data_IF_055432715927
#
_entry.id   IF_055432715927
#
_cell.length_a   1.000
_cell.length_b   1.000
_cell.length_c   1.000
_cell.angle_alpha   90.00
_cell.angle_beta   90.00
_cell.angle_gamma   90.00
#
_symmetry.space_group_name_H-M   'P 1'
#
loop_
_entity.id
_entity.type
_entity.pdbx_description
1 polymer ?
#
# COMPACT_ATOMS: atom_id res chain seq x y z
N UNK A 1 -0.53 -10.95 14.96
CA UNK A 1 -0.09 -9.80 14.74
C UNK A 1 -1.26 -8.79 15.79
N UNK A 2 -0.25 -8.60 16.48
CA UNK A 2 -0.89 -7.59 17.06
C UNK A 2 -1.23 -6.08 16.18
N UNK A 3 -2.51 -5.38 16.55
CA UNK A 3 -1.97 -3.69 16.09
C UNK A 3 -1.03 -3.05 16.34
N UNK A 4 -0.20 -2.92 17.78
CA UNK A 4 0.67 -2.29 17.70
C UNK A 4 1.94 -3.15 16.92
N UNK A 5 1.82 -3.65 16.89
CA UNK A 5 3.39 -4.25 15.42
C UNK A 5 2.84 -3.72 14.24
N UNK A 6 1.65 -3.45 14.14
CA UNK A 6 1.22 -2.64 12.46
C UNK A 6 1.50 -1.27 12.67
N UNK A 7 1.25 -0.64 13.83
CA UNK A 7 1.42 0.26 14.47
C UNK A 7 3.08 1.36 14.20
N UNK A 8 3.73 0.39 14.73
CA UNK A 8 5.36 0.33 14.55
C UNK A 8 6.12 -0.22 13.11
N UNK A 9 5.30 -0.37 12.95
CA UNK A 9 5.70 -0.81 11.18
C UNK A 9 5.74 0.45 10.54
N UNK A 10 4.45 1.22 10.78
CA UNK A 10 4.25 2.43 10.20
C UNK A 10 4.95 3.53 10.43
N UNK A 11 5.41 3.53 11.59
CA UNK A 11 6.00 4.53 12.36
C UNK A 11 7.64 4.17 11.66
N UNK A 12 8.25 2.99 11.56
CA UNK A 12 9.41 2.73 10.83
C UNK A 12 9.83 3.28 9.24
N UNK A 13 8.45 3.01 8.95
CA UNK A 13 8.37 3.82 7.30
C UNK A 13 8.98 5.12 6.99
N UNK A 14 8.77 6.25 8.28
CA UNK A 14 9.17 7.76 8.41
C UNK A 14 10.74 7.38 8.25
N UNK A 15 11.11 8.88 7.60
CA UNK A 15 12.04 9.22 7.38
C UNK A 15 13.30 8.85 6.29
N UNK A 16 12.62 8.09 5.32
CA UNK A 16 13.72 6.75 5.19
C UNK A 16 14.80 7.45 3.88
N UNK A 17 14.85 8.73 3.60
CA UNK A 17 15.49 9.53 3.09
C UNK A 17 17.23 9.94 3.81
N UNK A 18 16.65 9.53 5.53
CA UNK A 18 17.92 9.61 6.62
C UNK A 18 18.78 7.98 5.89
N UNK A 19 20.00 8.12 6.26
CA UNK A 19 20.98 7.02 5.69
C UNK A 19 20.69 5.93 6.69
N UNK A 20 20.69 6.33 7.98
CA UNK A 20 20.85 5.36 9.12
C UNK A 20 18.89 4.89 9.70
N UNK A 21 18.46 5.63 8.82
CA UNK A 21 17.39 5.11 8.91
C UNK A 21 15.98 4.10 7.53
N UNK A 22 17.25 4.59 6.16
CA UNK A 22 16.61 4.01 4.77
C UNK A 22 16.56 2.16 5.29
N UNK A 23 17.77 1.57 5.84
CA UNK A 23 17.72 -0.09 5.68
C UNK A 23 16.28 -0.47 6.52
N UNK A 24 16.04 0.13 8.07
CA UNK A 24 14.88 -0.02 8.39
C UNK A 24 13.55 0.36 7.63
N UNK A 25 13.73 1.70 7.42
CA UNK A 25 12.11 1.79 6.67
C UNK A 25 12.10 0.91 5.21
N UNK A 26 12.45 0.05 4.51
CA UNK A 26 12.70 -0.51 3.40
C UNK A 26 12.26 -1.61 3.95
N UNK A 27 12.76 -2.37 5.06
CA UNK A 27 12.05 -3.79 6.09
C UNK A 27 10.97 -3.71 6.49
N UNK A 28 10.56 -2.24 6.71
CA UNK A 28 8.88 -2.16 7.49
C UNK A 28 8.34 -2.12 6.21
N UNK A 29 8.65 -1.36 5.01
CA UNK A 29 7.26 -1.10 3.70
C UNK A 29 7.51 -2.27 3.20
N UNK A 30 8.30 -3.74 3.10
CA UNK A 30 8.50 -4.30 2.72
C UNK A 30 7.35 -5.90 3.46
N UNK A 31 7.68 -5.70 4.85
CA UNK A 31 6.76 -6.29 5.71
C UNK A 31 5.12 -5.79 5.84
N UNK A 32 5.43 -4.32 5.65
CA UNK A 32 3.40 -4.18 5.63
C UNK A 32 2.98 -4.57 3.72
N UNK A 33 3.85 -4.39 2.98
CA UNK A 33 3.67 -4.87 2.00
C UNK A 33 2.90 -6.15 1.75
N UNK A 34 3.76 -7.46 2.70
CA UNK A 34 3.45 -8.47 2.52
C UNK A 34 1.84 -8.97 3.56
N UNK A 35 1.84 -7.90 4.27
CA UNK A 35 0.96 -7.97 5.34
C UNK A 35 -0.57 -7.64 4.59
N UNK A 36 -0.56 -6.71 3.87
CA UNK A 36 -1.63 -6.11 2.71
C UNK A 36 -1.70 -7.51 2.23
N UNK A 37 -0.70 -8.15 1.20
CA UNK A 37 -1.08 -9.40 0.04
C UNK A 37 -1.94 -10.23 0.89
N UNK A 38 -1.58 -10.26 2.00
CA UNK A 38 -1.68 -11.56 3.32
C UNK A 38 -3.12 -11.27 2.85
N UNK A 39 -3.75 -10.11 3.87
CA UNK A 39 -4.96 -9.77 3.95
C UNK A 39 -6.03 -9.65 3.16
N UNK A 40 -5.25 -9.05 2.05
CA UNK A 40 -6.25 -9.46 0.28
C UNK A 40 -6.83 -10.51 -0.08
N UNK A 41 -5.25 -11.69 0.01
CA UNK A 41 -5.98 -13.11 -0.50
C UNK A 41 -7.04 -13.75 0.74
N UNK A 42 -6.32 -13.76 1.99
CA UNK A 42 -7.40 -14.21 3.07
C UNK A 42 -9.08 -13.31 2.74
N UNK A 43 -8.87 -12.16 2.74
CA UNK A 43 -10.78 -11.69 2.18
C UNK A 43 -10.95 -11.98 1.22
N UNK A 44 -10.23 -12.09 0.02
CA UNK A 44 -10.87 -12.72 -0.94
C UNK A 44 -11.61 -14.10 -0.97
N UNK A 45 -10.61 -14.62 -0.20
CA UNK A 45 -10.82 -16.55 -0.04
C UNK A 45 -12.00 -16.69 0.88
N UNK A 46 -12.53 -15.34 1.54
CA UNK A 46 -13.67 -15.54 2.63
C UNK A 46 -14.65 -15.34 1.79
N UNK A 47 -14.86 -14.32 0.99
CA UNK A 47 -15.68 -13.64 0.22
C UNK A 47 -16.37 -14.78 -0.82
N UNK A 48 -18.02 -14.37 -0.60
CA UNK A 48 -18.80 -14.85 -1.90
C UNK A 48 -18.57 -14.47 -3.09
N UNK A 49 -18.85 -14.98 -4.21
CA UNK A 49 -18.80 -15.02 -5.26
C UNK A 49 -19.34 -13.36 -5.43
N UNK A 50 -20.81 -13.23 -4.95
CA UNK A 50 -20.99 -12.32 -4.96
C UNK A 50 -20.95 -10.80 -4.46
N UNK A 51 -20.32 -10.66 -3.30
CA UNK A 51 -19.75 -9.68 -2.52
C UNK A 51 -18.23 -9.47 -3.34
N UNK A 52 -17.19 -10.74 -4.04
CA UNK A 52 -16.10 -10.35 -4.56
C UNK A 52 -16.77 -9.16 -6.18
N UNK A 53 -17.93 -9.58 -6.33
CA UNK A 53 -18.46 -8.74 -7.44
C UNK A 53 -18.35 -7.16 -7.15
N UNK A 54 -19.32 -7.30 -5.59
CA UNK A 54 -19.72 -6.01 -5.28
C UNK A 54 -18.54 -4.89 -4.98
N UNK A 55 -17.87 -5.44 -4.65
CA UNK A 55 -16.46 -4.95 -4.02
C UNK A 55 -15.03 -5.19 -4.82
N UNK A 56 -15.42 -5.54 -6.23
CA UNK A 56 -14.22 -5.66 -6.95
C UNK A 56 -13.57 -4.29 -7.02
N UNK A 57 -14.15 -3.50 -7.69
CA UNK A 57 -13.34 -1.87 -7.79
C UNK A 57 -12.20 -1.84 -6.60
N UNK A 58 -12.37 -1.77 -5.73
CA UNK A 58 -12.17 -1.17 -4.57
C UNK A 58 -11.02 -2.50 -3.91
N UNK A 59 -11.17 -3.50 -4.50
CA UNK A 59 -10.09 -5.20 -4.56
C UNK A 59 -8.72 -4.73 -5.43
N UNK A 60 -9.63 -4.67 -6.62
CA UNK A 60 -8.36 -4.45 -7.86
C UNK A 60 -7.68 -3.05 -7.30
N UNK A 61 -8.46 -2.11 -7.28
CA UNK A 61 -7.61 -0.69 -6.52
C UNK A 61 -6.59 -0.73 -5.79
N UNK A 62 -6.76 -1.64 -4.48
CA UNK A 62 -6.14 -2.76 -3.37
C UNK A 62 -4.29 -3.09 -3.79
N UNK A 63 -4.89 -3.76 -5.01
CA UNK A 63 -4.14 -5.02 -5.62
C UNK A 63 -3.23 -4.53 -6.56
N UNK A 64 -3.68 -3.55 -7.15
CA UNK A 64 -2.57 -2.33 -8.00
C UNK A 64 -1.67 -1.93 -6.57
N UNK A 65 -2.20 -1.16 -5.53
CA UNK A 65 -1.33 -0.07 -5.09
C UNK A 65 -0.13 -1.36 -3.97
N UNK A 66 -0.75 -2.67 -3.74
CA UNK A 66 -0.01 -3.01 -3.09
C UNK A 66 1.28 -4.15 -4.09
N UNK A 67 0.96 -4.02 -5.61
CA UNK A 67 2.25 -4.53 -6.76
C UNK A 67 2.90 -3.44 -7.18
N UNK A 68 2.36 -1.95 -7.05
CA UNK A 68 2.89 -1.14 -7.52
C UNK A 68 4.65 -1.37 -7.30
N UNK A 69 5.44 -0.91 -8.64
CA UNK A 69 6.61 -0.39 -8.35
C UNK A 69 7.10 0.50 -8.20
N UNK A 70 8.27 0.79 -7.85
CA UNK A 70 9.22 2.40 -8.31
C UNK A 70 9.30 2.92 -9.54
N UNK A 71 8.98 1.62 -10.64
CA UNK A 71 9.23 2.37 -11.84
C UNK A 71 7.98 2.38 -12.44
N UNK A 72 6.60 2.00 -12.11
CA UNK A 72 5.53 2.24 -12.52
C UNK A 72 5.38 3.82 -12.74
N UNK A 73 4.54 4.00 -14.01
CA UNK A 73 4.28 5.34 -14.82
C UNK A 73 2.83 5.95 -14.02
N UNK A 74 1.46 4.89 -13.83
CA UNK A 74 0.16 5.15 -13.30
C UNK A 74 0.30 4.45 -11.49
N UNK A 75 1.48 5.72 -10.97
CA UNK A 75 0.81 5.41 -9.27
C UNK A 75 -0.01 6.23 -9.08
N UNK A 76 -0.89 4.96 -7.84
CA UNK A 76 -2.01 5.65 -7.15
C UNK A 76 -1.40 6.33 -5.87
N UNK A 77 -1.75 7.72 -5.84
CA UNK A 77 -1.58 8.15 -4.74
C UNK A 77 -2.29 8.34 -3.71
N UNK A 78 -3.32 8.24 -3.71
CA UNK A 78 -4.95 8.00 -3.05
C UNK A 78 -5.70 7.53 -3.46
N UNK A 79 -5.83 6.19 -2.12
CA UNK A 79 -7.09 5.35 -1.99
C UNK A 79 -8.77 5.73 -2.49
N UNK A 80 -8.94 6.72 -2.10
CA UNK A 80 -10.27 7.59 -2.04
C UNK A 80 -10.04 8.54 -3.08
N UNK A 81 -9.12 8.59 -4.12
CA UNK A 81 -8.94 9.97 -5.10
C UNK A 81 -7.75 8.77 -6.35
N UNK A 82 -8.00 7.80 -6.71
CA UNK A 82 -7.31 6.79 -7.38
C UNK A 82 -7.15 7.75 -8.65
N UNK A 83 -7.61 8.69 -9.37
CA UNK A 83 -7.75 9.56 -10.68
C UNK A 83 -6.63 10.81 -10.45
N UNK A 84 -6.33 11.30 -9.17
CA UNK A 84 -6.20 12.43 -8.88
C UNK A 84 -4.52 12.66 -9.03
N UNK A 85 -3.82 12.43 -10.39
CA UNK A 85 -2.47 12.71 -10.49
C UNK A 85 -2.30 13.93 -9.86
N UNK A 86 -1.06 13.72 -8.43
CA UNK A 86 -0.66 15.30 -7.80
C UNK A 86 0.43 15.29 -8.86
N UNK A 87 0.32 16.33 -9.91
CA UNK A 87 1.29 17.57 -10.74
C UNK A 87 1.96 18.15 -9.26
N UNK A 88 2.75 17.96 -8.61
CA UNK A 88 3.86 18.46 -7.74
C UNK A 88 4.03 19.94 -8.90
N UNK A 89 3.68 21.34 -8.49
CA UNK A 89 4.39 22.13 -9.34
C UNK A 89 5.50 22.58 -9.08
N UNK A 90 6.33 22.23 -9.65
CA UNK A 90 7.52 22.70 -9.72
C UNK A 90 8.13 24.06 -10.04
N UNK A 91 8.02 25.12 -9.33
CA UNK A 91 8.67 26.28 -9.39
C UNK A 91 9.20 26.69 -8.23
N UNK A 92 10.54 27.19 -8.60
CA UNK A 92 11.87 27.04 -7.63
C UNK A 92 13.09 26.45 -7.76
#
# INVERSE_FOLDING_TARGET
MGVEELLQLVRDTHNSKHPKRAKMARRAQRRLRTIAKTQLRELKRKMSEEQLEKYAEILNLCEMVVNQQKGDSNKIYSLHKPFTKCIAQIYG
#
